data_IF_715297949479
#
_entry.id   IF_715297949479
#
_cell.length_a   1.000
_cell.length_b   1.000
_cell.length_c   1.000
_cell.angle_alpha   90.00
_cell.angle_beta   90.00
_cell.angle_gamma   90.00
#
_symmetry.space_group_name_H-M   'P 1'
#
loop_
_entity.id
_entity.type
_entity.pdbx_description
1 polymer ?
#
# COMPACT_ATOMS: atom_id res chain seq x y z
N UNK A 1 0.58 -3.34 3.70
CA UNK A 1 -0.68 -2.24 4.38
C UNK A 1 -1.62 -2.53 3.35
N UNK A 2 -2.64 -2.58 3.89
CA UNK A 2 -3.92 -2.25 2.97
C UNK A 2 -4.69 -1.22 3.31
N UNK A 3 -6.07 -0.91 2.49
CA UNK A 3 -6.46 0.40 2.26
C UNK A 3 -7.24 0.82 3.70
N UNK A 4 -7.55 -0.40 4.49
CA UNK A 4 -8.78 0.09 6.02
C UNK A 4 -7.74 0.22 6.65
N UNK A 5 -6.31 -0.32 6.25
CA UNK A 5 -5.82 0.47 7.65
C UNK A 5 -5.43 2.12 7.44
N UNK A 6 -4.81 2.36 5.68
CA UNK A 6 -4.06 3.53 5.71
C UNK A 6 -5.78 4.55 5.68
N UNK A 7 -7.30 4.33 5.63
CA UNK A 7 -8.24 4.94 5.96
C UNK A 7 -8.27 4.96 7.51
N UNK A 8 -7.82 4.01 8.21
CA UNK A 8 -7.86 4.53 10.05
C UNK A 8 -6.51 5.32 10.22
N UNK A 9 -5.82 5.12 9.81
CA UNK A 9 -4.51 6.00 9.99
C UNK A 9 -4.72 7.01 9.59
N UNK A 10 -5.42 7.66 8.30
CA UNK A 10 -5.88 8.97 7.88
C UNK A 10 -6.73 9.56 8.97
N UNK A 11 -8.04 8.85 9.07
CA UNK A 11 -8.68 9.73 10.02
C UNK A 11 -8.27 9.69 11.62
N UNK A 12 -7.46 9.00 11.72
CA UNK A 12 -6.95 9.60 13.44
C UNK A 12 -5.61 10.63 13.20
N UNK A 13 -5.72 11.16 11.95
CA UNK A 13 -4.61 12.16 11.90
C UNK A 13 -2.65 11.68 12.33
N UNK A 14 -2.50 10.18 12.06
CA UNK A 14 -1.62 9.61 12.32
C UNK A 14 -0.77 9.65 11.65
N UNK A 15 -0.96 10.03 10.35
CA UNK A 15 -0.22 10.09 9.33
C UNK A 15 -0.46 11.08 8.08
N UNK A 16 0.54 12.11 7.51
CA UNK A 16 0.12 12.98 6.64
C UNK A 16 -0.18 12.27 5.16
N UNK A 17 -1.15 13.30 4.34
CA UNK A 17 -2.60 13.34 3.18
C UNK A 17 -1.31 12.30 2.54
N UNK A 18 0.11 12.39 2.31
CA UNK A 18 0.72 11.34 1.48
C UNK A 18 1.65 11.35 1.99
N UNK A 19 1.95 9.86 2.01
CA UNK A 19 2.95 9.07 2.33
C UNK A 19 3.45 7.83 2.14
N UNK A 20 4.77 7.50 2.42
CA UNK A 20 5.56 6.28 2.08
C UNK A 20 5.63 5.28 2.62
N UNK A 21 5.43 3.97 2.80
CA UNK A 21 5.13 3.54 4.09
C UNK A 21 5.70 2.18 3.40
N UNK A 22 6.48 1.65 4.38
CA UNK A 22 7.07 -0.08 4.26
C UNK A 22 6.55 -1.09 4.85
N UNK A 23 6.67 -2.27 4.51
CA UNK A 23 5.98 -3.14 5.08
C UNK A 23 7.04 -4.54 5.00
N UNK A 24 6.87 -5.35 5.65
CA UNK A 24 7.17 -6.31 6.01
C UNK A 24 9.04 -6.93 6.12
N UNK A 25 9.28 -5.90 6.80
CA UNK A 25 10.89 -5.34 7.30
C UNK A 25 11.68 -6.77 8.00
N UNK A 26 10.43 -6.94 9.04
CA UNK A 26 10.86 -7.92 9.90
C UNK A 26 11.14 -9.36 9.50
N UNK A 27 10.56 -9.89 8.56
CA UNK A 27 10.76 -11.10 7.41
C UNK A 27 11.30 -10.83 6.33
N UNK A 28 12.40 -9.91 6.76
CA UNK A 28 13.59 -9.61 4.92
C UNK A 28 12.42 -9.31 3.61
N UNK A 29 11.60 -8.02 3.75
CA UNK A 29 10.77 -8.16 2.61
C UNK A 29 10.87 -6.35 3.03
N UNK A 30 11.05 -5.35 2.11
CA UNK A 30 10.63 -4.11 2.34
C UNK A 30 9.78 -3.80 1.35
N UNK A 31 8.23 -4.47 1.34
CA UNK A 31 7.32 -3.52 0.43
C UNK A 31 7.15 -2.35 0.67
N UNK A 32 7.58 -1.28 -0.54
CA UNK A 32 6.67 0.10 -0.43
C UNK A 32 5.41 0.20 -0.60
N UNK A 33 4.54 1.22 -0.19
CA UNK A 33 3.12 1.84 -0.34
C UNK A 33 3.13 3.11 -0.64
N UNK A 34 2.66 3.60 -1.59
CA UNK A 34 2.74 4.76 -1.90
C UNK A 34 1.06 4.62 -1.35
N UNK A 35 0.59 6.23 -0.24
CA UNK A 35 -0.72 5.91 -0.07
C UNK A 35 -1.17 7.54 -0.31
N UNK A 36 -2.34 7.92 -0.97
CA UNK A 36 -2.88 9.48 -0.78
C UNK A 36 -4.16 9.36 -0.76
N UNK A 37 -4.63 10.51 -0.22
CA UNK A 37 -6.27 10.66 0.71
C UNK A 37 -6.19 12.06 -0.81
N UNK A 38 -7.74 11.66 -1.55
CA UNK A 38 -8.14 13.15 -2.04
C UNK A 38 -9.03 13.61 -1.29
N UNK A 39 -9.49 15.00 -1.89
CA UNK A 39 -9.76 15.65 -0.89
C UNK A 39 -11.79 15.15 -0.11
N UNK A 40 -11.94 14.27 -1.09
CA UNK A 40 -13.21 14.12 -0.33
C UNK A 40 -13.45 12.92 0.23
N UNK A 41 -11.66 12.35 0.77
CA UNK A 41 -11.87 11.42 1.49
C UNK A 41 -11.18 10.21 0.87
N UNK A 42 -11.53 9.88 -0.11
CA UNK A 42 -10.74 8.76 -0.88
C UNK A 42 -9.34 8.27 -0.46
N UNK A 43 -9.47 7.33 0.04
CA UNK A 43 -7.97 6.48 0.39
C UNK A 43 -7.46 5.73 -1.25
N UNK A 44 -6.48 6.68 -1.42
CA UNK A 44 -5.74 5.26 -2.86
C UNK A 44 -4.56 4.94 -2.38
N UNK A 45 -4.33 3.73 -2.63
CA UNK A 45 -3.09 2.58 -2.05
C UNK A 45 -2.42 2.10 -3.69
N UNK A 46 -0.94 1.95 -3.70
CA UNK A 46 -0.85 2.00 -5.02
C UNK A 46 0.85 1.01 -4.33
N UNK A 47 1.66 1.41 -5.20
CA UNK A 47 3.30 0.72 -5.50
C UNK A 47 3.64 0.14 -6.04
N UNK A 48 4.96 0.05 -6.44
CA UNK A 48 5.52 -0.87 -7.56
C UNK A 48 5.42 -2.19 -7.64
N UNK A 49 5.20 -2.95 -8.57
CA UNK A 49 4.67 -4.16 -9.00
C UNK A 49 5.20 -5.40 -9.99
N UNK A 50 6.47 -6.11 -9.50
CA UNK A 50 7.35 -6.90 -10.50
C UNK A 50 6.80 -8.23 -10.99
N UNK A 51 6.40 -8.07 -11.88
CA UNK A 51 6.45 -9.71 -12.57
C UNK A 51 7.49 -10.91 -12.04
N UNK A 52 7.26 -11.23 -11.59
CA UNK A 52 8.11 -12.89 -11.32
C UNK A 52 8.01 -14.08 -11.95
N UNK A 53 6.63 -14.49 -12.59
CA UNK A 53 6.76 -15.38 -12.92
C UNK A 53 5.80 -14.99 -13.93
N UNK A 54 5.83 -15.56 -15.52
CA UNK A 54 5.04 -15.68 -16.53
C UNK A 54 4.84 -16.99 -16.99
N UNK A 55 3.60 -17.81 -17.39
CA UNK A 55 2.88 -18.78 -18.16
C UNK A 55 1.75 -19.42 -18.06
N UNK A 56 1.50 -20.47 -18.38
CA UNK A 56 0.02 -20.87 -18.48
C UNK A 56 -0.14 -22.13 -17.46
N UNK A 57 -1.42 -21.55 -17.03
CA UNK A 57 -1.98 -23.16 -16.11
C UNK A 57 -2.70 -24.11 -17.61
N UNK A 58 -1.76 -25.46 -17.26
CA UNK A 58 -2.75 -26.81 -17.83
C UNK A 58 -3.67 -27.03 -17.30
N UNK A 59 -4.66 -27.84 -17.64
CA UNK A 59 -6.21 -28.87 -17.02
C UNK A 59 -5.37 -29.73 -16.17
#
# INVERSE_FOLDING_TARGET
MNASVAQWLNREDVVPQQDRISQDAKVGRAGDIDLSTDSDGTVRVGGATTTLFQGTALA
#
